data_IF_487575575218
#
_entry.id   IF_487575575218
#
_cell.length_a   1.000
_cell.length_b   1.000
_cell.length_c   1.000
_cell.angle_alpha   90.00
_cell.angle_beta   90.00
_cell.angle_gamma   90.00
#
_symmetry.space_group_name_H-M   'P 1'
#
loop_
_entity.id
_entity.type
_entity.pdbx_description
1 polymer ?
#
# COMPACT_ATOMS: atom_id res chain seq x y z
N UNK A 1 22.94 5.19 12.89
CA UNK A 1 21.80 4.49 12.86
C UNK A 1 20.02 5.51 12.13
N UNK A 2 19.96 4.95 11.52
CA UNK A 2 18.54 5.83 10.55
C UNK A 2 17.55 6.13 11.38
N UNK A 3 16.73 6.90 11.46
CA UNK A 3 15.93 7.64 11.95
C UNK A 3 14.46 6.88 12.40
N UNK A 4 14.73 6.19 10.98
CA UNK A 4 12.93 5.71 10.74
C UNK A 4 13.60 3.88 9.75
N UNK A 5 13.10 3.02 10.09
CA UNK A 5 12.64 1.71 9.33
C UNK A 5 12.35 1.95 8.62
N UNK A 6 11.06 2.67 8.05
CA UNK A 6 10.56 2.75 6.73
C UNK A 6 9.60 3.93 6.73
N UNK A 7 10.05 4.90 5.59
CA UNK A 7 9.53 6.31 5.26
C UNK A 7 8.30 6.03 4.35
N UNK A 8 7.30 6.83 4.04
CA UNK A 8 6.75 6.80 2.82
C UNK A 8 5.79 8.06 2.82
N UNK A 9 5.34 7.77 1.45
CA UNK A 9 3.93 9.34 1.37
C UNK A 9 2.90 8.96 0.38
N UNK A 10 2.05 9.82 0.66
CA UNK A 10 0.53 9.04 0.23
C UNK A 10 -0.43 10.07 0.16
N UNK A 11 -1.52 10.14 -0.58
CA UNK A 11 -2.89 10.58 -0.33
C UNK A 11 -3.60 10.41 0.86
N UNK A 12 -3.35 11.12 1.75
CA UNK A 12 -4.94 10.93 3.40
C UNK A 12 -6.24 10.47 2.82
N UNK A 13 -7.25 9.91 2.78
CA UNK A 13 -8.35 9.75 2.09
C UNK A 13 -8.85 9.27 3.70
N UNK A 14 -10.47 9.21 3.45
CA UNK A 14 -11.50 8.71 4.36
C UNK A 14 -12.57 8.21 3.21
N UNK A 15 -12.86 7.06 3.57
CA UNK A 15 -13.68 5.72 3.25
C UNK A 15 -15.35 5.99 3.57
N UNK A 16 -16.05 5.86 2.60
CA UNK A 16 -17.62 5.98 3.45
C UNK A 16 -18.16 4.74 2.76
N UNK A 17 -18.23 3.26 3.52
CA UNK A 17 -18.68 2.64 3.50
C UNK A 17 -20.19 2.67 3.40
N UNK A 18 -20.87 2.03 2.71
CA UNK A 18 -22.33 1.89 2.83
C UNK A 18 -22.40 0.45 3.50
N UNK A 19 -23.73 0.06 4.39
CA UNK A 19 -23.66 -1.11 4.84
C UNK A 19 -24.10 -2.19 3.90
N UNK A 20 -23.54 -3.59 4.41
CA UNK A 20 -23.52 -4.60 3.52
C UNK A 20 -25.31 -4.64 2.75
N UNK A 21 -25.64 -5.29 1.81
CA UNK A 21 -27.09 -4.81 0.99
C UNK A 21 -28.00 -3.23 1.03
N UNK A 22 -27.01 -2.56 1.27
CA UNK A 22 -27.79 -1.63 0.88
C UNK A 22 -27.10 -0.95 -0.44
N UNK A 23 -27.60 0.42 -0.52
CA UNK A 23 -26.66 1.19 -2.25
C UNK A 23 -26.30 2.41 -1.79
N UNK A 24 -25.87 3.40 -2.49
CA UNK A 24 -24.95 4.51 -2.09
C UNK A 24 -26.19 5.63 -2.28
N UNK A 25 -27.10 5.46 -3.25
CA UNK A 25 -28.31 5.91 -3.94
C UNK A 25 -29.30 6.11 -2.73
N UNK A 26 -29.61 5.21 -2.32
CA UNK A 26 -30.53 5.17 -1.39
C UNK A 26 -30.02 5.06 0.50
N UNK A 27 -29.14 4.73 0.42
CA UNK A 27 -28.25 4.73 2.34
C UNK A 27 -28.87 6.07 3.01
N UNK A 28 -28.88 5.68 4.05
CA UNK A 28 -29.06 6.75 5.16
C UNK A 28 -27.64 7.20 6.22
N UNK A 29 -27.15 6.28 6.14
CA UNK A 29 -26.00 6.03 6.76
C UNK A 29 -24.59 5.42 5.92
N UNK A 30 -23.10 5.88 6.64
CA UNK A 30 -21.93 5.62 6.20
C UNK A 30 -21.23 5.17 7.08
N UNK A 31 -20.50 4.48 7.21
CA UNK A 31 -19.68 4.09 8.00
C UNK A 31 -18.15 4.52 7.46
N UNK A 32 -18.11 5.64 8.48
CA UNK A 32 -16.66 6.49 7.85
C UNK A 32 -15.08 5.78 8.64
N UNK A 33 -13.93 5.27 7.56
CA UNK A 33 -12.79 5.12 8.13
C UNK A 33 -11.86 5.83 7.54
N UNK A 34 -10.66 5.99 7.96
CA UNK A 34 -9.12 6.60 7.06
C UNK A 34 -9.01 5.69 6.30
N UNK A 35 -7.83 6.07 5.24
CA UNK A 35 -7.48 5.27 4.24
C UNK A 35 -6.38 5.59 3.67
N UNK A 36 -5.70 5.12 2.89
CA UNK A 36 -4.36 5.65 2.40
C UNK A 36 -3.35 4.47 2.36
N UNK A 37 -2.67 3.79 1.09
CA UNK A 37 -2.42 2.46 0.63
C UNK A 37 -0.87 2.30 1.50
N UNK A 38 -0.07 4.22 1.49
CA UNK A 38 1.09 4.00 1.77
C UNK A 38 1.06 4.27 3.54
N UNK A 39 -0.15 4.68 4.03
CA UNK A 39 -0.20 4.96 5.05
C UNK A 39 -0.59 3.52 5.94
N UNK A 40 -1.65 2.84 5.30
CA UNK A 40 -2.16 1.46 5.96
C UNK A 40 -0.57 0.15 6.03
N UNK A 41 0.49 0.62 5.19
CA UNK A 41 1.50 -0.05 4.89
C UNK A 41 2.36 0.31 6.34
N UNK A 42 2.84 1.31 6.87
CA UNK A 42 3.12 2.53 7.83
C UNK A 42 2.91 2.02 8.92
N UNK A 43 1.01 2.26 8.81
CA UNK A 43 0.43 1.27 10.29
C UNK A 43 0.52 0.82 11.04
N UNK A 44 0.54 -0.40 9.72
CA UNK A 44 0.78 -1.95 10.43
C UNK A 44 2.22 -2.27 10.62
N UNK A 45 2.98 -1.91 9.82
CA UNK A 45 4.27 -2.01 10.46
C UNK A 45 4.75 -1.27 11.59
N UNK A 46 4.04 -0.31 11.90
CA UNK A 46 4.25 0.94 13.62
C UNK A 46 3.56 -0.32 14.78
N UNK A 47 2.58 -0.79 14.08
CA UNK A 47 2.25 -1.84 15.01
C UNK A 47 3.03 -3.39 15.40
N UNK A 48 3.92 -3.43 14.59
CA UNK A 48 4.74 -4.76 14.38
C UNK A 48 6.01 -4.20 14.93
N UNK A 49 5.98 -2.98 15.77
CA UNK A 49 7.29 -2.44 16.39
C UNK A 49 7.98 -1.68 15.51
N UNK A 50 7.92 -1.57 14.07
CA UNK A 50 9.28 -0.58 13.25
C UNK A 50 8.56 0.91 13.71
N UNK A 51 9.39 1.59 13.33
CA UNK A 51 9.67 2.90 13.41
C UNK A 51 9.52 3.75 12.06
N UNK A 52 8.03 3.90 11.56
CA UNK A 52 7.73 4.46 10.48
C UNK A 52 7.33 6.00 10.38
N UNK A 53 7.53 6.52 9.43
CA UNK A 53 6.84 7.40 9.58
C UNK A 53 5.80 7.93 7.86
N UNK A 54 4.89 8.50 7.93
CA UNK A 54 3.76 9.12 6.74
C UNK A 54 4.06 10.50 6.48
N UNK A 55 4.04 10.71 5.57
CA UNK A 55 3.75 12.00 4.87
C UNK A 55 3.06 12.49 3.73
N UNK A 56 2.32 13.39 3.72
CA UNK A 56 1.32 14.07 3.12
C UNK A 56 0.98 15.30 2.91
N UNK A 57 0.12 15.81 2.36
CA UNK A 57 -0.71 17.34 2.33
C UNK A 57 -1.87 17.34 2.52
N UNK A 58 -2.61 17.74 3.65
CA UNK A 58 -3.52 17.39 4.30
C UNK A 58 -4.54 19.12 4.45
N UNK A 59 -5.81 19.43 4.38
CA UNK A 59 -6.27 20.62 5.07
C UNK A 59 -6.70 20.08 6.61
N UNK A 60 -6.58 21.85 7.09
CA UNK A 60 -7.02 21.62 8.72
C UNK A 60 -8.54 21.30 8.32
N UNK A 61 -9.23 20.77 9.36
CA UNK A 61 -9.95 20.23 9.68
C UNK A 61 -10.56 18.78 10.53
N UNK A 62 -11.85 18.38 10.53
CA UNK A 62 -12.56 17.11 11.17
C UNK A 62 -11.64 15.87 10.43
N UNK A 63 -12.10 15.75 8.95
CA UNK A 63 -11.78 14.53 8.54
C UNK A 63 -10.19 14.58 8.62
N UNK A 64 -9.20 15.96 8.52
CA UNK A 64 -7.99 15.53 8.71
C UNK A 64 -7.33 14.99 9.91
N UNK A 65 -8.03 15.35 10.83
CA UNK A 65 -8.25 15.14 12.18
C UNK A 65 -8.47 13.54 12.48
N UNK A 66 -9.16 12.99 12.19
CA UNK A 66 -9.81 11.85 12.04
C UNK A 66 -8.56 10.61 11.44
N UNK A 67 -7.93 10.86 10.32
CA UNK A 67 -7.24 10.72 9.50
C UNK A 67 -6.10 10.21 10.53
N UNK A 68 -5.26 11.57 11.19
CA UNK A 68 -4.19 11.29 11.56
C UNK A 68 -4.48 11.21 13.31
N UNK A 69 -5.55 10.72 13.92
CA UNK A 69 -5.81 10.22 14.79
C UNK A 69 -5.58 8.49 15.01
N UNK A 70 -6.06 8.41 13.94
CA UNK A 70 -5.93 6.78 13.48
C UNK A 70 -4.47 6.29 13.61
N UNK A 71 -4.05 6.99 12.68
CA UNK A 71 -1.89 6.44 11.96
C UNK A 71 -1.33 7.18 13.37
N UNK A 72 -1.64 7.87 14.25
CA UNK A 72 -0.63 8.43 15.18
C UNK A 72 -1.37 7.23 16.24
N UNK A 73 -2.49 7.25 16.57
CA UNK A 73 -3.13 6.23 17.67
C UNK A 73 -1.94 4.87 17.29
N UNK A 74 -1.59 4.48 16.24
CA UNK A 74 -1.14 2.85 16.01
C UNK A 74 0.61 3.31 16.43
N UNK A 75 1.13 4.83 16.18
CA UNK A 75 2.26 4.60 16.52
C UNK A 75 2.97 5.21 15.28
N UNK A 76 2.26 5.84 13.68
CA UNK A 76 3.11 6.35 12.72
C UNK A 76 3.41 7.42 13.21
N UNK A 77 4.53 7.73 12.87
CA UNK A 77 5.12 9.36 12.93
C UNK A 77 4.51 10.65 11.99
N UNK A 78 3.90 11.44 11.88
CA UNK A 78 3.66 12.15 11.35
C UNK A 78 3.01 13.20 11.45
N UNK A 79 4.88 13.77 11.50
CA UNK A 79 5.63 14.94 11.80
C UNK A 79 5.41 15.93 10.48
N UNK A 80 5.96 15.07 9.35
CA UNK A 80 6.08 15.19 8.11
C UNK A 80 4.69 15.62 7.13
N UNK A 81 3.30 15.73 7.78
CA UNK A 81 2.52 15.86 7.34
C UNK A 81 2.58 17.31 6.94
N UNK A 82 1.98 17.59 6.05
CA UNK A 82 1.99 19.32 5.22
C UNK A 82 0.14 19.59 6.08
N UNK A 83 0.00 20.36 6.63
CA UNK A 83 -1.41 20.98 7.18
C UNK A 83 -1.58 22.53 6.44
N UNK A 84 -2.32 22.43 5.48
CA UNK A 84 -2.79 23.36 4.51
C UNK A 84 -4.12 24.22 5.27
N UNK A 85 -3.98 25.62 5.39
CA UNK A 85 -5.06 26.42 5.45
C UNK A 85 -6.60 25.88 5.14
N UNK A 86 -6.43 26.02 4.28
CA UNK A 86 -7.79 25.60 3.01
C UNK A 86 -7.60 24.10 2.24
N UNK A 87 -8.69 23.84 1.53
CA UNK A 87 -8.78 22.26 0.53
C UNK A 87 -9.18 21.23 1.13
N UNK A 88 -9.68 20.42 0.96
CA UNK A 88 -10.71 19.06 0.90
C UNK A 88 -9.50 17.91 1.27
N UNK A 89 -10.73 17.23 2.11
CA UNK A 89 -9.38 15.22 1.87
C UNK A 89 -10.24 14.72 0.46
N UNK A 90 -9.59 13.88 0.09
CA UNK A 90 -9.46 12.78 -0.57
C UNK A 90 -11.03 11.74 -0.37
N UNK A 91 -12.07 11.81 -0.87
CA UNK A 91 -12.85 10.52 -0.19
C UNK A 91 -13.69 9.64 -1.18
N UNK A 92 -13.23 8.29 -0.80
CA UNK A 92 -14.15 7.73 -1.66
C UNK A 92 -15.60 6.45 -0.82
N UNK A 93 -16.20 6.50 -1.26
CA UNK A 93 -17.72 6.05 -1.10
C UNK A 93 -17.36 3.61 -1.94
N UNK A 94 -17.49 3.67 -0.63
CA UNK A 94 -17.46 1.54 -1.01
C UNK A 94 -18.95 1.38 -0.87
N UNK A 95 -19.04 0.24 -2.04
CA UNK A 95 -20.68 -0.35 -1.93
C UNK A 95 -19.98 -1.89 -2.01
N UNK A 96 -20.23 -2.43 -0.75
CA UNK A 96 -19.58 -3.94 -0.69
C UNK A 96 -20.54 -4.72 -1.70
N UNK A 97 -19.48 -5.68 -2.29
CA UNK A 97 -19.94 -6.44 -3.66
C UNK A 97 -20.91 -7.65 -2.62
N UNK A 98 -21.99 -8.16 -3.25
CA UNK A 98 -22.44 -9.42 -2.48
C UNK A 98 -23.40 -10.12 -3.82
N UNK A 99 -22.91 -11.36 -4.36
CA UNK A 99 -23.18 -12.03 -5.17
C UNK A 99 -24.66 -11.88 -5.67
N UNK A 100 -24.99 -11.39 -7.00
CA UNK A 100 -24.10 -11.35 -8.20
C UNK A 100 -23.61 -10.16 -8.41
N UNK A 101 -23.51 -9.47 -7.69
CA UNK A 101 -23.51 -7.74 -7.80
C UNK A 101 -21.41 -7.88 -7.22
N UNK A 102 -20.83 -7.06 -8.28
CA UNK A 102 -19.23 -6.56 -7.78
C UNK A 102 -19.03 -5.90 -6.74
N UNK A 103 -18.20 -5.59 -6.03
CA UNK A 103 -17.90 -4.48 -5.11
C UNK A 103 -17.79 -3.41 -6.38
N UNK A 104 -18.79 -2.11 -5.76
CA UNK A 104 -18.41 -0.93 -6.36
C UNK A 104 -17.67 0.28 -5.59
N UNK A 105 -16.69 1.10 -6.36
CA UNK A 105 -15.77 2.00 -5.54
C UNK A 105 -16.40 3.52 -6.69
N UNK A 106 -16.41 4.59 -6.20
CA UNK A 106 -16.57 5.93 -6.60
C UNK A 106 -15.83 6.73 -5.90
N UNK A 107 -15.16 7.52 -6.30
CA UNK A 107 -14.19 8.44 -5.97
C UNK A 107 -14.66 9.83 -5.83
N UNK A 108 -14.26 10.96 -5.25
CA UNK A 108 -14.29 12.11 -5.01
C UNK A 108 -12.92 12.64 -4.06
N UNK A 109 -12.41 12.23 -4.88
CA UNK A 109 -10.76 12.77 -4.72
C UNK A 109 -10.06 13.87 -5.92
N UNK A 110 -11.08 14.58 -6.33
CA UNK A 110 -10.06 15.58 -7.30
C UNK A 110 -9.97 17.05 -6.52
N UNK A 111 -9.13 17.74 -7.02
CA UNK A 111 -8.40 19.24 -5.85
C UNK A 111 -8.53 19.01 -4.81
N UNK A 112 -7.55 17.48 -3.96
CA UNK A 112 -7.03 17.92 -3.09
C UNK A 112 -5.85 18.45 -2.74
N UNK A 113 -5.23 18.83 -1.92
CA UNK A 113 -3.85 19.61 -1.58
C UNK A 113 -2.58 18.54 -1.71
N UNK A 114 -2.93 17.41 -1.11
CA UNK A 114 -1.61 16.10 -2.03
C UNK A 114 -1.76 15.95 -3.47
N UNK A 115 -2.61 16.35 -4.26
CA UNK A 115 -2.36 16.14 -5.39
C UNK A 115 -1.72 17.40 -6.56
N UNK A 116 -1.66 18.47 -5.72
CA UNK A 116 -0.46 19.58 -5.92
C UNK A 116 0.64 19.56 -5.35
N UNK A 117 1.23 18.56 -4.84
CA UNK A 117 2.70 18.31 -4.35
C UNK A 117 3.71 18.19 -5.50
N UNK A 118 4.60 18.85 -4.68
CA UNK A 118 5.98 18.74 -6.05
C UNK A 118 7.14 18.54 -5.10
N UNK A 119 8.34 18.25 -5.52
CA UNK A 119 9.42 17.41 -4.78
C UNK A 119 9.81 18.75 -3.60
N UNK A 120 9.64 19.94 -3.77
CA UNK A 120 9.60 20.74 -2.60
C UNK A 120 9.08 21.01 -1.35
N UNK A 121 7.85 20.18 -1.14
CA UNK A 121 6.78 19.90 -0.45
C UNK A 121 7.46 19.10 0.50
N UNK A 122 8.23 18.47 0.58
CA UNK A 122 8.78 17.50 1.57
C UNK A 122 10.14 17.77 1.77
N UNK A 123 10.39 17.43 3.22
CA UNK A 123 11.69 17.70 4.13
C UNK A 123 12.65 15.74 3.32
N UNK A 124 12.87 16.05 2.37
CA UNK A 124 13.83 14.96 1.81
C UNK A 124 14.67 14.58 2.43
N UNK A 125 15.72 15.07 3.66
CA UNK A 125 16.91 14.86 4.14
C UNK A 125 16.39 13.92 5.52
N UNK A 126 15.33 14.49 5.79
CA UNK A 126 14.19 13.86 7.19
C UNK A 126 13.77 12.34 6.58
N UNK A 127 12.96 12.84 5.64
CA UNK A 127 12.07 11.71 4.91
C UNK A 127 13.19 10.67 4.66
N UNK A 128 14.21 10.95 3.77
CA UNK A 128 15.25 9.41 3.57
C UNK A 128 16.38 9.04 4.52
N UNK A 129 16.11 9.13 6.41
CA UNK A 129 16.93 9.32 6.69
C UNK A 129 16.71 7.82 7.19
N UNK A 130 16.28 6.76 6.60
CA UNK A 130 15.22 5.83 6.97
C UNK A 130 15.87 4.61 5.95
N UNK A 131 15.67 3.08 6.37
CA UNK A 131 16.05 2.06 5.60
C UNK A 131 15.68 2.07 4.55
N UNK A 132 13.84 1.81 4.79
CA UNK A 132 13.60 1.65 3.00
C UNK A 132 12.40 3.04 2.70
N UNK A 133 12.61 3.26 1.29
CA UNK A 133 11.41 4.30 1.33
C UNK A 133 10.46 3.32 0.48
N UNK A 134 8.84 3.29 0.71
CA UNK A 134 8.07 2.90 0.36
C UNK A 134 7.15 3.61 -0.57
N UNK A 135 6.92 3.17 -1.68
CA UNK A 135 6.19 4.45 -2.83
C UNK A 135 5.09 3.40 -3.84
N UNK A 136 4.33 3.86 -4.05
CA UNK A 136 2.91 3.22 -5.28
C UNK A 136 2.89 4.09 -6.28
N UNK A 137 2.28 2.96 -7.21
CA UNK A 137 1.50 3.49 -8.24
C UNK A 137 0.80 4.77 -8.04
N UNK A 138 -0.15 3.91 -7.24
CA UNK A 138 -1.40 4.94 -6.83
C UNK A 138 -1.08 6.56 -6.55
N UNK A 139 -0.47 7.08 -5.79
CA UNK A 139 0.23 7.87 -5.65
C UNK A 139 1.15 8.99 -6.63
N UNK A 140 1.58 7.72 -7.72
CA UNK A 140 2.32 8.34 -8.79
C UNK A 140 1.22 8.36 -10.48
N UNK A 141 -0.03 7.88 -10.33
CA UNK A 141 -0.87 8.24 -11.46
C UNK A 141 -2.19 8.99 -10.84
N UNK A 142 -2.02 10.20 -9.66
CA UNK A 142 -3.25 11.15 -9.67
C UNK A 142 -2.44 12.49 -10.23
N UNK A 143 -1.66 12.92 -10.60
CA UNK A 143 -0.80 14.40 -11.67
C UNK A 143 0.17 13.91 -12.21
N UNK A 144 0.39 14.84 -12.47
CA UNK A 144 2.00 14.86 -13.76
C UNK A 144 3.09 15.52 -12.24
N UNK A 145 2.60 16.15 -11.40
CA UNK A 145 3.37 16.94 -10.40
C UNK A 145 3.68 15.68 -9.44
N UNK A 146 2.43 14.79 -8.64
CA UNK A 146 2.82 13.69 -8.04
C UNK A 146 3.66 12.81 -8.56
N UNK A 147 3.70 11.94 -10.14
CA UNK A 147 4.36 11.50 -10.64
C UNK A 147 5.73 11.86 -10.68
N UNK A 148 6.36 12.95 -10.82
CA UNK A 148 7.59 13.92 -10.88
C UNK A 148 7.89 13.66 -9.36
N UNK A 149 6.98 13.74 -8.63
CA UNK A 149 7.45 14.14 -6.42
C UNK A 149 7.52 12.18 -6.62
N UNK A 150 7.45 11.36 -7.21
CA UNK A 150 7.42 10.24 -6.54
C UNK A 150 9.03 9.59 -7.47
N UNK A 151 9.03 10.26 -9.14
CA UNK A 151 10.36 10.42 -9.32
C UNK A 151 11.25 10.88 -9.08
N UNK A 152 11.30 12.12 -8.61
CA UNK A 152 12.37 12.43 -7.58
C UNK A 152 12.94 11.53 -6.16
N UNK A 153 11.97 11.36 -5.67
CA UNK A 153 11.97 10.42 -4.23
C UNK A 153 12.53 9.48 -4.41
N UNK A 154 12.11 8.81 -5.55
CA UNK A 154 12.78 7.25 -5.52
C UNK A 154 14.62 7.68 -6.27
N UNK A 155 15.03 8.01 -7.13
CA UNK A 155 15.75 9.02 -7.48
C UNK A 155 17.07 9.50 -6.49
N UNK A 156 16.18 10.16 -5.55
CA UNK A 156 17.37 11.06 -4.35
C UNK A 156 17.25 10.01 -3.47
N UNK A 157 16.48 8.83 -3.17
CA UNK A 157 16.63 7.78 -2.25
C UNK A 157 17.93 6.57 -2.98
N UNK A 158 17.57 6.82 -3.73
CA UNK A 158 18.88 5.65 -5.15
C UNK A 158 19.83 6.38 -4.75
N UNK A 159 20.14 7.20 -4.74
CA UNK A 159 21.19 8.06 -4.83
C UNK A 159 22.13 8.34 -3.52
N UNK A 160 21.17 8.32 -2.69
CA UNK A 160 21.47 8.11 -0.84
C UNK A 160 21.79 6.91 -0.38
N UNK A 161 21.63 5.64 -1.14
CA UNK A 161 21.66 4.40 -0.24
C UNK A 161 20.84 3.60 -0.16
N UNK A 162 19.75 4.28 -0.07
CA UNK A 162 18.33 4.34 0.93
C UNK A 162 17.60 2.76 0.05
N UNK A 163 17.18 1.83 0.99
CA UNK A 163 16.23 0.80 -0.07
C UNK A 163 15.06 1.29 -0.48
N UNK A 164 14.84 0.97 -2.31
CA UNK A 164 13.24 1.14 -2.29
C UNK A 164 12.49 0.13 -2.58
N UNK A 165 10.64 0.11 -1.48
CA UNK A 165 10.05 -0.64 -2.25
C UNK A 165 9.01 0.12 -2.78
N UNK A 166 8.37 -0.79 -4.03
CA UNK A 166 7.41 -0.32 -4.90
C UNK A 166 6.72 -1.04 -4.94
N UNK A 167 5.13 -0.83 -4.93
CA UNK A 167 3.74 -1.10 -5.24
C UNK A 167 3.27 -0.84 -6.77
N UNK A 168 3.40 -2.20 -7.91
CA UNK A 168 2.72 -0.80 -9.08
C UNK A 168 1.29 -0.63 -8.74
N UNK A 169 0.97 -1.75 -8.19
CA UNK A 169 -0.73 -1.08 -7.77
C UNK A 169 -1.60 -0.25 -8.53
N UNK A 170 -1.65 -0.75 -9.39
CA UNK A 170 -2.41 -0.39 -11.00
C UNK A 170 -3.55 -0.03 -10.38
N UNK A 171 -4.30 1.17 -10.96
CA UNK A 171 -5.71 1.55 -10.96
C UNK A 171 -6.25 2.07 -11.95
N UNK A 172 -7.09 1.43 -12.76
CA UNK A 172 -7.47 1.72 -14.77
C UNK A 172 -8.37 3.25 -14.28
N UNK A 173 -8.64 2.96 -13.25
CA UNK A 173 -9.52 4.60 -13.22
C UNK A 173 -8.77 5.34 -12.59
N UNK A 174 -7.46 5.40 -12.82
CA UNK A 174 -6.76 6.67 -12.46
C UNK A 174 -5.60 7.19 -13.85
N UNK A 175 -5.58 6.11 -14.27
CA UNK A 175 -4.24 6.26 -15.40
C UNK A 175 -4.26 5.45 -16.43
N UNK A 176 -4.14 5.55 -17.71
CA UNK A 176 -4.12 4.28 -18.24
C UNK A 176 -2.65 3.63 -18.55
N UNK A 177 -2.54 2.16 -19.08
CA UNK A 177 -1.32 1.06 -18.91
C UNK A 177 -0.63 2.01 -19.62
N UNK A 178 -0.25 2.59 -20.63
CA UNK A 178 0.53 2.95 -21.07
C UNK A 178 1.41 4.41 -20.21
N UNK A 179 0.58 5.06 -19.57
CA UNK A 179 0.82 6.57 -18.40
C UNK A 179 1.88 5.36 -17.44
N UNK A 180 0.73 4.64 -17.22
CA UNK A 180 1.52 3.96 -16.00
C UNK A 180 3.01 2.77 -15.86
N UNK A 181 3.07 2.81 -17.36
CA UNK A 181 4.45 2.09 -17.60
C UNK A 181 5.30 3.11 -18.21
N UNK A 182 5.11 4.24 -18.38
CA UNK A 182 5.99 5.55 -19.17
C UNK A 182 6.69 5.87 -17.89
N UNK A 183 5.84 6.07 -16.35
CA UNK A 183 6.26 6.79 -15.16
C UNK A 183 6.97 5.49 -14.68
N UNK A 184 6.46 4.09 -14.15
CA UNK A 184 6.45 3.40 -13.59
C UNK A 184 8.09 2.59 -13.91
N UNK A 185 7.99 1.97 -15.22
CA UNK A 185 9.56 1.13 -15.49
C UNK A 185 10.75 2.10 -15.52
N UNK A 186 10.93 3.25 -15.91
CA UNK A 186 12.07 4.05 -15.51
C UNK A 186 13.11 3.94 -14.10
N UNK A 187 12.00 3.24 -13.17
CA UNK A 187 11.94 3.29 -11.78
C UNK A 187 12.49 1.93 -11.17
N UNK A 188 12.31 1.09 -11.67
CA UNK A 188 12.16 -0.66 -11.56
C UNK A 188 14.15 -0.81 -11.30
N UNK A 189 15.06 0.05 -12.40
CA UNK A 189 16.27 -0.37 -11.81
C UNK A 189 16.65 0.68 -10.57
N UNK A 190 16.35 0.68 -9.83
CA UNK A 190 16.68 1.47 -8.52
C UNK A 190 16.10 0.74 -7.51
N UNK A 191 14.78 0.08 -7.72
CA UNK A 191 13.50 -0.72 -6.81
C UNK A 191 14.62 -1.45 -6.16
N UNK A 192 14.91 -1.96 -4.72
CA UNK A 192 15.35 -3.26 -4.24
C UNK A 192 14.07 -4.31 -3.94
N UNK A 193 12.85 -3.57 -3.95
CA UNK A 193 11.64 -4.90 -3.45
C UNK A 193 10.99 -4.81 -4.38
N UNK A 194 10.43 -5.16 -5.68
CA UNK A 194 8.84 -5.17 -5.97
C UNK A 194 7.59 -5.52 -5.87
N UNK A 195 6.66 -5.32 -5.28
CA UNK A 195 5.46 -5.65 -5.37
C UNK A 195 4.43 -5.52 -6.79
N UNK A 196 4.34 -6.71 -7.07
CA UNK A 196 3.32 -6.69 -8.92
C UNK A 196 2.78 -8.20 -8.63
N UNK A 197 1.51 -7.33 -8.73
CA UNK A 197 0.17 -8.50 -9.03
C UNK A 197 0.52 -9.05 -10.49
N UNK A 198 0.34 -10.62 -10.82
CA UNK A 198 0.35 -10.71 -12.14
C UNK A 198 -0.05 -10.04 -12.86
N UNK A 199 -1.48 -9.72 -13.16
CA UNK A 199 -2.50 -8.67 -13.65
C UNK A 199 -1.51 -7.13 -14.13
N UNK A 200 -0.96 -7.01 -13.23
CA UNK A 200 -0.34 -5.41 -13.40
C UNK A 200 0.64 -5.77 -14.25
N UNK A 201 1.78 -6.92 -14.02
CA UNK A 201 3.16 -6.92 -14.47
C UNK A 201 2.66 -7.33 -16.08
N UNK A 202 1.14 -7.93 -16.54
CA UNK A 202 0.80 -7.74 -17.42
C UNK A 202 0.43 -7.10 -18.47
N UNK A 203 -0.29 -6.25 -17.71
CA UNK A 203 -1.40 -4.90 -17.94
C UNK A 203 -0.32 -3.65 -18.24
N UNK A 204 0.71 -3.83 -16.92
CA UNK A 204 1.94 -2.11 -17.28
C UNK A 204 2.95 -1.92 -17.99
N UNK A 205 3.40 -3.39 -17.55
CA UNK A 205 4.82 -3.99 -18.02
C UNK A 205 4.99 -4.75 -18.98
N UNK A 206 4.03 -5.40 -19.86
CA UNK A 206 3.82 -6.17 -20.95
C UNK A 206 4.54 -7.36 -20.87
N UNK A 207 4.50 -8.21 -19.27
CA UNK A 207 4.86 -9.20 -19.07
C UNK A 207 3.63 -10.47 -19.80
N UNK A 208 3.96 -11.27 -19.98
CA UNK A 208 3.36 -12.59 -20.46
C UNK A 208 3.26 -13.96 -19.62
N UNK A 209 1.93 -14.72 -19.77
CA UNK A 209 1.94 -16.22 -19.48
C UNK A 209 1.62 -16.35 -17.92
N UNK A 210 1.66 -16.90 -17.05
CA UNK A 210 1.27 -17.77 -15.78
C UNK A 210 1.98 -16.66 -14.55
N UNK A 211 1.26 -17.38 -13.21
CA UNK A 211 2.26 -16.35 -12.25
C UNK A 211 3.83 -16.81 -11.89
N UNK A 212 4.34 -17.84 -11.74
CA UNK A 212 5.72 -18.08 -11.83
C UNK A 212 6.24 -17.64 -12.92
N UNK A 213 6.30 -17.19 -14.15
CA UNK A 213 6.55 -16.58 -15.71
C UNK A 213 6.57 -15.20 -15.25
N UNK A 214 5.30 -14.74 -15.10
CA UNK A 214 5.54 -13.13 -15.13
C UNK A 214 6.50 -12.60 -13.83
N UNK A 215 6.41 -13.53 -12.76
CA UNK A 215 7.36 -13.11 -11.12
C UNK A 215 8.87 -13.04 -12.14
N UNK A 216 9.14 -14.57 -12.66
CA UNK A 216 10.53 -14.82 -13.39
C UNK A 216 11.36 -13.23 -14.09
N UNK A 217 10.29 -13.24 -15.00
CA UNK A 217 10.65 -12.33 -16.09
C UNK A 217 10.63 -10.93 -15.21
N UNK A 218 10.05 -10.56 -14.64
CA UNK A 218 9.98 -9.26 -14.15
C UNK A 218 11.50 -9.24 -13.07
N UNK A 219 11.72 -10.09 -12.26
CA UNK A 219 13.25 -10.60 -12.13
C UNK A 219 14.32 -10.15 -12.69
N UNK A 220 14.23 -10.65 -13.84
CA UNK A 220 15.49 -10.76 -14.59
C UNK A 220 15.38 -9.86 -15.46
N UNK A 221 13.96 -9.13 -15.78
CA UNK A 221 13.99 -7.79 -16.94
C UNK A 221 14.51 -6.80 -16.54
N UNK A 222 14.73 -6.57 -14.96
CA UNK A 222 15.13 -5.35 -14.40
C UNK A 222 16.11 -5.24 -13.23
N UNK A 223 16.66 -6.80 -13.27
CA UNK A 223 17.74 -6.90 -12.03
C UNK A 223 17.01 -7.04 -10.85
N UNK A 224 16.02 -7.30 -10.19
CA UNK A 224 15.55 -6.80 -9.30
C UNK A 224 16.08 -7.91 -8.15
N UNK A 225 16.80 -7.06 -7.10
CA UNK A 225 16.85 -8.00 -5.68
C UNK A 225 15.79 -8.91 -5.23
N UNK A 226 14.30 -8.53 -5.34
CA UNK A 226 13.48 -9.37 -4.92
C UNK A 226 12.21 -8.97 -5.77
N UNK A 227 11.58 -10.09 -6.30
CA UNK A 227 10.11 -9.47 -6.81
C UNK A 227 9.09 -10.42 -6.23
N UNK A 228 7.67 -9.74 -5.39
CA UNK A 228 6.78 -10.55 -5.05
C UNK A 228 5.89 -10.35 -5.64
N UNK A 229 5.12 -11.44 -6.64
CA UNK A 229 3.94 -10.97 -7.42
C UNK A 229 2.65 -11.89 -6.98
N UNK A 230 1.65 -11.02 -6.72
CA UNK A 230 0.30 -11.97 -6.08
C UNK A 230 -0.69 -12.03 -7.04
N UNK A 231 -1.09 -13.08 -7.33
CA UNK A 231 -2.43 -13.78 -8.56
C UNK A 231 -3.33 -14.49 -7.60
N UNK A 232 -4.02 -13.38 -6.65
CA UNK A 232 -5.58 -13.74 -5.96
C UNK A 232 -5.65 -14.80 -5.06
N UNK A 233 -6.24 -16.17 -5.76
CA UNK A 233 -6.42 -17.67 -5.41
C UNK A 233 -5.22 -18.46 -5.30
N UNK A 234 -4.64 -18.37 -6.70
CA UNK A 234 -3.97 -18.80 -7.41
C UNK A 234 -2.73 -18.97 -6.46
N UNK A 235 -2.38 -17.87 -5.76
CA UNK A 235 -1.14 -18.03 -5.07
C UNK A 235 -0.25 -16.79 -5.01
N UNK A 236 1.00 -16.46 -4.28
CA UNK A 236 1.76 -15.60 -4.48
C UNK A 236 2.99 -16.32 -5.00
N UNK A 237 4.07 -15.67 -5.78
CA UNK A 237 5.36 -16.22 -6.13
C UNK A 237 6.23 -14.85 -5.85
N UNK A 238 7.50 -15.85 -5.32
CA UNK A 238 8.86 -14.88 -5.01
C UNK A 238 9.75 -15.10 -5.88
N UNK A 239 10.66 -14.05 -6.79
CA UNK A 239 11.91 -14.27 -7.38
C UNK A 239 13.24 -13.28 -7.04
N UNK A 240 14.19 -14.05 -6.59
CA UNK A 240 14.98 -12.94 -6.26
C UNK A 240 16.40 -13.75 -5.84
N UNK A 241 16.98 -13.17 -5.04
CA UNK A 241 18.78 -12.94 -4.62
C UNK A 241 19.08 -14.40 -4.03
N UNK A 242 16.88 -15.27 -3.02
CA UNK A 242 16.80 -15.97 -2.21
C UNK A 242 16.15 -17.45 -3.15
N UNK A 243 16.67 -17.33 -4.43
CA UNK A 243 15.98 -18.32 -5.10
C UNK A 243 14.49 -18.01 -5.84
N UNK A 244 13.41 -18.84 -5.88
CA UNK A 244 12.03 -18.74 -7.02
C UNK A 244 11.75 -19.69 -5.72
N UNK A 245 10.42 -19.21 -5.34
CA UNK A 245 9.63 -20.06 -4.55
C UNK A 245 8.24 -19.39 -4.64
N UNK A 246 7.34 -20.51 -4.22
CA UNK A 246 5.65 -20.56 -4.15
C UNK A 246 5.06 -20.92 -3.10
N UNK A 247 3.85 -19.73 -3.02
CA UNK A 247 2.96 -19.57 -1.50
C UNK A 247 1.74 -19.67 -1.91
N UNK A 248 1.29 -20.87 -0.97
CA UNK A 248 -0.07 -21.11 -1.06
C UNK A 248 -1.31 -20.02 -0.90
N UNK A 249 -2.31 -19.69 -1.39
CA UNK A 249 -3.70 -18.88 -0.73
C UNK A 249 -4.43 -19.39 -0.19
N UNK A 250 -5.01 -19.43 1.16
CA UNK A 250 -5.72 -20.15 1.98
C UNK A 250 -7.09 -19.00 1.82
N UNK A 251 -8.04 -19.57 1.64
CA UNK A 251 -8.92 -18.32 1.21
C UNK A 251 -9.80 -18.50 3.01
N UNK A 252 -10.68 -17.36 3.19
CA UNK A 252 -10.97 -17.24 3.96
C UNK A 252 -12.25 -16.45 3.95
N UNK A 253 -13.58 -16.17 4.73
CA UNK A 253 -14.59 -15.56 4.84
C UNK A 253 -14.26 -13.84 5.06
N UNK A 254 -14.98 -13.38 4.09
CA UNK A 254 -14.10 -11.70 3.54
C UNK A 254 -15.33 -10.75 4.19
N UNK A 255 -14.77 -10.36 5.67
CA UNK A 255 -16.00 -9.10 6.13
C UNK A 255 -16.15 -7.51 5.19
N UNK A 256 -14.67 -7.06 4.83
CA UNK A 256 -14.36 -6.42 4.16
C UNK A 256 -13.12 -6.57 3.43
N UNK A 257 -13.13 -6.10 2.13
CA UNK A 257 -11.87 -6.24 1.02
C UNK A 257 -10.61 -5.05 0.92
N UNK A 258 -10.99 -3.74 1.41
CA UNK A 258 -9.88 -2.89 1.14
C UNK A 258 -8.56 -3.08 2.28
N UNK A 259 -7.41 -2.83 1.71
CA UNK A 259 -6.11 -2.67 2.68
C UNK A 259 -5.70 -4.59 3.45
N UNK A 260 -6.20 -5.05 2.20
CA UNK A 260 -6.09 -6.68 2.38
C UNK A 260 -4.43 -6.63 1.75
N UNK A 261 -4.54 -5.51 0.50
CA UNK A 261 -3.14 -5.80 -0.52
C UNK A 261 -1.97 -4.74 0.04
N UNK A 262 -2.84 -3.60 0.77
CA UNK A 262 -1.69 -3.18 2.06
C UNK A 262 -0.75 -3.83 2.96
N UNK A 263 -1.88 -4.73 3.84
CA UNK A 263 -1.45 -5.74 4.99
C UNK A 263 -0.39 -6.59 4.62
N UNK A 264 -0.52 -6.92 3.26
CA UNK A 264 0.25 -8.47 2.36
C UNK A 264 1.48 -7.33 2.60
N UNK A 265 1.23 -6.30 1.90
CA UNK A 265 2.63 -5.51 1.27
C UNK A 265 3.87 -5.29 2.85
N UNK A 266 2.97 -4.56 3.68
CA UNK A 266 3.47 -4.48 5.62
C UNK A 266 4.23 -5.40 5.86
N UNK A 267 3.31 -6.49 5.86
CA UNK A 267 3.81 -7.78 6.55
C UNK A 267 4.84 -8.65 5.72
N UNK A 268 5.09 -8.56 4.62
CA UNK A 268 6.06 -8.77 4.13
C UNK A 268 7.35 -7.73 4.04
N UNK A 269 7.08 -6.63 3.95
CA UNK A 269 8.26 -5.59 4.57
C UNK A 269 8.70 -6.10 5.90
N UNK A 270 7.85 -6.49 6.82
CA UNK A 270 8.21 -6.29 7.99
C UNK A 270 9.27 -7.74 8.27
N UNK A 271 9.76 -8.53 7.63
CA UNK A 271 10.01 -9.60 7.60
C UNK A 271 11.59 -9.14 6.31
N UNK A 272 11.34 -8.34 4.79
CA UNK A 272 12.20 -7.63 4.86
C UNK A 272 12.95 -6.66 5.66
N UNK A 273 12.36 -6.24 6.35
CA UNK A 273 13.69 -4.92 7.59
C UNK A 273 14.22 -6.07 8.62
N UNK A 274 13.93 -7.21 8.61
CA UNK A 274 14.56 -8.22 9.47
C UNK A 274 15.71 -9.68 7.99
N UNK A 275 15.89 -8.61 7.02
CA UNK A 275 16.45 -9.82 5.93
C UNK A 275 16.34 -11.05 5.85
N UNK A 276 14.94 -11.38 5.88
CA UNK A 276 14.02 -12.46 5.67
C UNK A 276 12.97 -11.90 4.92
N UNK A 277 13.11 -11.84 3.51
CA UNK A 277 11.95 -11.83 2.79
C UNK A 277 10.77 -12.91 2.80
N UNK A 278 11.28 -14.02 2.84
CA UNK A 278 10.60 -15.35 2.68
C UNK A 278 9.52 -15.44 3.82
N UNK A 279 10.31 -15.13 4.84
CA UNK A 279 9.47 -15.46 6.48
C UNK A 279 8.65 -13.83 6.12
N UNK A 280 8.71 -13.20 5.91
CA UNK A 280 8.22 -11.70 5.14
C UNK A 280 6.71 -12.06 4.61
N UNK A 281 7.16 -12.67 3.66
CA UNK A 281 5.56 -13.69 2.47
C UNK A 281 4.31 -13.93 3.31
N UNK A 282 5.33 -15.14 4.51
CA UNK A 282 4.29 -15.35 5.61
C UNK A 282 3.56 -15.14 6.33
N UNK A 283 4.59 -13.39 6.71
CA UNK A 283 3.97 -12.95 7.60
C UNK A 283 2.58 -12.03 6.66
N UNK A 284 2.94 -11.71 5.48
CA UNK A 284 2.04 -10.54 4.64
C UNK A 284 1.15 -11.58 4.74
N UNK A 285 0.82 -12.69 3.95
CA UNK A 285 0.23 -13.63 3.68
C UNK A 285 -1.14 -13.54 5.19
N UNK A 286 -0.79 -13.60 6.12
CA UNK A 286 -1.29 -13.93 7.53
C UNK A 286 -1.80 -12.66 7.89
N UNK A 287 -1.21 -11.26 7.50
CA UNK A 287 -1.97 -10.25 7.88
C UNK A 287 -2.92 -9.96 6.99
N UNK A 288 -2.30 -10.19 5.17
CA UNK A 288 -3.72 -9.87 4.77
C UNK A 288 -5.36 -10.84 5.06
N UNK A 289 -5.46 -12.06 5.04
CA UNK A 289 -6.14 -12.63 6.12
C UNK A 289 -6.78 -11.77 7.07
N UNK A 290 -5.72 -11.53 7.97
CA UNK A 290 -6.54 -10.87 8.96
C UNK A 290 -7.19 -9.36 8.48
N UNK A 291 -7.01 -8.54 7.48
CA UNK A 291 -7.39 -7.69 7.16
C UNK A 291 -9.05 -7.72 6.81
N UNK A 292 -8.94 -9.17 6.21
CA UNK A 292 -10.24 -9.76 5.45
C UNK A 292 -11.49 -10.15 6.55
N UNK A 293 -11.09 -10.04 7.33
CA UNK A 293 -11.74 -10.30 8.58
C UNK A 293 -12.61 -8.87 9.32
N UNK A 294 -12.14 -7.86 9.21
CA UNK A 294 -12.74 -6.72 10.02
C UNK A 294 -13.11 -5.91 8.88
N UNK A 295 -13.62 -4.56 9.16
CA UNK A 295 -13.41 -3.41 8.82
C UNK A 295 -12.86 -2.36 8.57
N UNK A 296 -12.47 -1.83 7.81
CA UNK A 296 -10.92 -0.53 7.46
C UNK A 296 -10.52 -0.84 6.78
N UNK A 297 -9.19 -0.10 6.24
CA UNK A 297 -8.46 -0.40 5.34
C UNK A 297 -7.20 -0.39 6.15
N UNK A 298 -7.05 -0.42 7.19
CA UNK A 298 -6.03 -0.44 8.46
C UNK A 298 -6.02 -1.51 9.31
N UNK A 299 -5.24 -2.55 8.52
CA UNK A 299 -5.42 -3.27 9.37
C UNK A 299 -5.05 -3.23 11.41
N UNK A 300 -5.74 -3.66 12.01
CA UNK A 300 -5.73 -3.24 13.53
C UNK A 300 -5.11 -5.14 13.97
N UNK A 301 -3.73 -4.49 14.54
CA UNK A 301 -3.31 -6.19 15.26
C UNK A 301 -2.09 -6.15 16.22
N UNK A 302 -1.89 -6.95 17.08
CA UNK A 302 -0.86 -6.84 17.76
C UNK A 302 0.10 -7.98 17.18
N UNK A 303 1.45 -7.88 17.66
CA UNK A 303 2.34 -8.46 17.27
C UNK A 303 2.09 -9.79 17.42
N UNK A 304 1.60 -10.32 18.30
CA UNK A 304 1.47 -11.80 19.05
C UNK A 304 0.54 -12.19 17.94
N UNK A 305 -0.09 -12.02 17.21
CA UNK A 305 -1.51 -11.81 16.46
C UNK A 305 -0.66 -13.06 15.21
N UNK A 306 0.42 -12.29 14.92
CA UNK A 306 1.30 -12.95 13.64
C UNK A 306 1.67 -14.86 14.02
N UNK A 307 1.86 -14.65 15.32
CA UNK A 307 2.52 -16.04 15.50
C UNK A 307 1.05 -17.04 15.89
N UNK A 308 0.41 -16.80 16.63
CA UNK A 308 -1.30 -17.49 16.84
C UNK A 308 -1.35 -18.51 15.69
N UNK A 309 -2.00 -19.80 16.46
CA UNK A 309 -2.31 -20.52 15.61
C UNK A 309 -3.66 -20.52 14.85
N UNK A 310 -3.77 -20.37 13.50
CA UNK A 310 -4.98 -20.25 12.90
C UNK A 310 -6.24 -21.25 13.56
N UNK A 311 -7.07 -20.73 14.49
CA UNK A 311 -8.23 -21.76 14.95
C UNK A 311 -9.62 -21.11 14.80
N UNK A 312 -10.65 -21.31 15.26
CA UNK A 312 -11.86 -20.98 15.29
C UNK A 312 -12.08 -20.84 16.62
N UNK A 313 -11.19 -21.61 17.68
CA UNK A 313 -11.44 -21.42 19.20
C UNK A 313 -11.21 -20.09 19.99
N UNK A 314 -11.79 -20.17 20.94
CA UNK A 314 -12.29 -18.92 22.05
C UNK A 314 -10.61 -19.01 22.40
N UNK A 315 -9.58 -18.32 22.31
CA UNK A 315 -8.34 -17.84 22.52
C UNK A 315 -8.62 -17.19 24.44
N UNK A 316 -8.09 -17.52 25.35
CA UNK A 316 -8.41 -17.22 27.04
C UNK A 316 -7.17 -16.83 27.36
#
# INVERSE_FOLDING_TARGET
MTTYDLTTFGEAQIRLTVEKGNRLATCQQLRLTPAGSEANVAGLLAQLGRRTAFASSVPQGDLATRFMDEYRGVGVDLSHVVRTPDGRMALYFMEPGEYPLPAKVTYDRMHTKFREITPETFDWDALLDTRVLFVTGITAALTDSTAETVTYAVEEAHRRGVKIALDVNYRSLLWSQERAREVLEPLLDKVSILFCSRLDGIKVLGMAGDGPTVNAELQQKYGLDHVVSTDQVAGVYYSGIQGQQYFTVEPVPVVDRPGAGDSFVGGTLHGYLSDDVLAGIGYGLRTSKLALTHHGDLTHLSPAELELPTSTDIVR
#
